data_IF_919800889407
#
_entry.id   IF_919800889407
#
_cell.length_a   1.000
_cell.length_b   1.000
_cell.length_c   1.000
_cell.angle_alpha   90.00
_cell.angle_beta   90.00
_cell.angle_gamma   90.00
#
_symmetry.space_group_name_H-M   'P 1'
#
loop_
_entity.id
_entity.type
_entity.pdbx_description
1 polymer ?
#
# COMPACT_ATOMS: atom_id res chain seq x y z
N UNK A 1 7.25 9.62 -17.95
CA UNK A 1 7.18 10.22 -16.54
C UNK A 1 7.51 9.27 -15.23
N UNK A 2 8.24 9.74 -14.49
CA UNK A 2 8.80 8.11 -13.71
C UNK A 2 8.08 7.58 -12.49
N UNK A 3 8.18 6.07 -13.03
CA UNK A 3 7.74 5.14 -12.16
C UNK A 3 8.72 4.64 -11.63
N UNK A 4 8.78 5.74 -10.31
CA UNK A 4 9.57 5.53 -8.80
C UNK A 4 9.32 4.28 -7.79
N UNK A 5 8.55 3.30 -8.61
CA UNK A 5 8.40 1.82 -8.06
C UNK A 5 8.40 0.98 -9.06
N UNK A 6 9.51 0.32 -9.01
CA UNK A 6 9.72 -0.97 -9.39
C UNK A 6 8.58 -2.32 -9.17
N UNK A 7 7.41 -2.10 -9.58
CA UNK A 7 6.54 -3.20 -9.28
C UNK A 7 5.25 -3.32 -10.90
N UNK A 8 5.93 -4.45 -11.11
CA UNK A 8 5.18 -5.02 -12.21
C UNK A 8 3.55 -5.00 -12.17
N UNK A 9 3.08 -4.68 -13.67
CA UNK A 9 1.35 -4.59 -13.17
C UNK A 9 0.96 -5.58 -12.58
N UNK A 10 1.85 -6.84 -13.09
CA UNK A 10 0.75 -7.97 -12.96
C UNK A 10 0.68 -8.02 -11.27
N UNK A 11 1.46 -7.51 -10.27
CA UNK A 11 1.39 -7.65 -8.94
C UNK A 11 0.33 -6.40 -8.55
N UNK A 12 0.63 -5.84 -9.63
CA UNK A 12 -0.39 -4.54 -9.26
C UNK A 12 -1.78 -4.78 -9.02
N UNK A 13 -2.08 -5.52 -10.25
CA UNK A 13 -3.47 -5.82 -10.36
C UNK A 13 -4.04 -7.09 -9.39
N UNK A 14 -3.22 -7.92 -8.80
CA UNK A 14 -3.33 -9.22 -7.83
C UNK A 14 -3.47 -7.88 -6.62
N UNK A 15 -2.85 -7.01 -5.88
CA UNK A 15 -3.14 -6.24 -5.01
C UNK A 15 -4.19 -5.50 -4.77
N UNK A 16 -4.51 -5.37 -6.29
CA UNK A 16 -6.04 -4.59 -6.07
C UNK A 16 -7.19 -5.63 -6.25
N UNK A 17 -7.07 -6.76 -6.67
CA UNK A 17 -8.06 -7.17 -6.89
C UNK A 17 -8.41 -7.70 -5.18
N UNK A 18 -7.22 -8.08 -4.75
CA UNK A 18 -6.82 -8.29 -2.78
C UNK A 18 -7.27 -7.25 -2.22
N UNK A 19 -7.34 -6.03 -2.57
CA UNK A 19 -7.96 -4.46 -1.71
C UNK A 19 -9.24 -4.39 -2.22
N UNK A 20 -9.87 -4.93 -3.17
CA UNK A 20 -11.33 -4.57 -3.29
C UNK A 20 -11.86 -5.86 -2.44
N UNK A 21 -11.36 -6.49 -2.40
CA UNK A 21 -12.25 -7.86 -1.54
C UNK A 21 -12.27 -7.92 -0.29
N UNK A 22 -11.16 -7.16 0.44
CA UNK A 22 -10.69 -7.22 2.25
C UNK A 22 -11.04 -5.99 2.04
N UNK A 23 -10.66 -4.86 1.20
CA UNK A 23 -10.38 -3.39 2.37
C UNK A 23 -11.09 -2.29 0.81
N UNK A 24 -12.49 -2.35 0.76
CA UNK A 24 -13.02 -1.73 -1.03
C UNK A 24 -13.12 -0.11 -0.28
N UNK A 25 -12.55 0.81 -1.43
CA UNK A 25 -12.43 1.80 -0.46
C UNK A 25 -11.29 2.66 -0.36
N UNK A 26 -10.21 2.15 0.10
CA UNK A 26 -9.09 2.25 0.27
C UNK A 26 -8.06 3.02 -0.38
N UNK A 27 -7.50 3.88 -0.19
CA UNK A 27 -5.99 4.95 -0.72
C UNK A 27 -5.23 4.12 -0.56
N UNK A 28 -4.14 3.70 -1.05
CA UNK A 28 -3.03 2.84 -0.87
C UNK A 28 -1.50 3.66 -1.55
N UNK A 29 -1.03 4.02 -0.60
CA UNK A 29 0.33 4.55 -0.95
C UNK A 29 1.86 3.73 -0.57
N UNK A 30 2.54 3.98 -1.19
CA UNK A 30 4.12 3.42 -1.13
C UNK A 30 5.12 3.98 -0.83
N UNK A 31 5.63 3.70 0.41
CA UNK A 31 6.81 4.37 0.81
C UNK A 31 8.26 3.61 1.12
N UNK A 32 8.85 4.28 2.01
CA UNK A 32 10.10 3.65 2.16
C UNK A 32 11.24 3.45 0.70
N UNK A 33 12.15 2.60 0.98
CA UNK A 33 13.05 1.91 0.84
C UNK A 33 13.03 1.75 -1.10
N UNK A 34 12.13 1.14 -1.45
CA UNK A 34 11.74 1.17 -2.99
C UNK A 34 11.12 2.29 -3.50
N UNK A 35 10.30 3.04 -3.15
CA UNK A 35 10.23 4.44 -3.55
C UNK A 35 11.50 5.54 -3.63
N UNK A 36 12.40 5.22 -2.84
CA UNK A 36 13.36 6.01 -2.67
C UNK A 36 14.66 5.88 -3.59
N UNK A 37 14.43 4.64 -3.80
CA UNK A 37 15.88 4.12 -4.74
C UNK A 37 17.01 3.24 -3.95
N UNK A 38 16.99 2.67 -3.23
CA UNK A 38 17.74 1.93 -1.91
C UNK A 38 17.59 0.63 -2.26
N UNK A 39 15.92 -0.14 -2.75
CA UNK A 39 16.04 -1.04 -2.91
C UNK A 39 16.69 -1.85 -3.06
N UNK A 40 17.08 -3.12 -1.90
CA UNK A 40 18.38 -4.58 -2.43
C UNK A 40 16.99 -5.56 -3.34
N UNK A 41 17.21 -6.35 -3.22
CA UNK A 41 16.53 -7.41 -4.44
C UNK A 41 15.56 -8.13 -3.39
N UNK A 42 15.58 -7.98 -2.01
CA UNK A 42 15.00 -8.54 -1.20
C UNK A 42 14.14 -7.67 -0.21
N UNK A 43 14.48 -6.31 -0.27
CA UNK A 43 13.22 -5.40 0.66
C UNK A 43 12.04 -5.11 0.04
N UNK A 44 11.41 -5.26 1.55
CA UNK A 44 10.02 -4.92 1.81
C UNK A 44 9.28 -4.10 1.36
N UNK A 45 7.87 -4.46 0.71
CA UNK A 45 7.02 -3.52 -0.42
C UNK A 45 6.13 -2.89 1.52
N UNK A 46 6.82 -1.64 1.72
CA UNK A 46 5.96 -0.33 2.81
C UNK A 46 4.76 0.25 2.03
N UNK A 47 3.86 -0.43 2.45
CA UNK A 47 2.09 0.35 1.89
C UNK A 47 1.83 0.89 3.33
N UNK A 48 1.23 2.75 2.91
CA UNK A 48 0.40 2.77 3.87
C UNK A 48 -1.11 3.07 3.24
N UNK A 49 -2.35 1.86 3.87
CA UNK A 49 -3.59 1.94 3.73
C UNK A 49 -4.28 3.27 4.56
N UNK A 50 -4.88 3.80 3.80
CA UNK A 50 -5.55 5.20 4.17
C UNK A 50 -7.24 4.29 3.98
N UNK A 51 -7.68 4.08 5.06
CA UNK A 51 -9.13 3.59 5.04
C UNK A 51 -10.26 5.02 4.35
N UNK A 52 -11.24 4.99 4.09
CA UNK A 52 -12.47 5.40 3.56
C UNK A 52 -12.57 6.74 4.88
N UNK A 53 -12.60 7.89 3.89
CA UNK A 53 -12.45 9.12 5.24
C UNK A 53 -11.35 9.05 6.28
N UNK A 54 -10.36 8.61 6.25
CA UNK A 54 -9.19 8.37 7.48
C UNK A 54 -9.72 7.97 8.35
N UNK A 55 -10.62 6.96 8.42
CA UNK A 55 -10.78 6.04 9.14
C UNK A 55 -9.88 5.07 9.34
N UNK A 56 -9.69 4.58 11.04
CA UNK A 56 -9.16 3.06 11.58
C UNK A 56 -9.41 2.13 10.53
N UNK A 57 -8.53 1.10 9.91
CA UNK A 57 -9.47 0.31 9.28
C UNK A 57 -8.58 -1.01 10.48
N UNK A 58 -10.31 -1.80 10.29
CA UNK A 58 -10.12 -2.87 11.22
C UNK A 58 -9.31 -3.79 11.00
N UNK A 59 -8.37 -3.97 12.42
CA UNK A 59 -7.04 -4.81 12.37
C UNK A 59 -7.19 -5.65 11.98
N UNK A 60 -8.57 -7.08 12.05
CA UNK A 60 -8.85 -8.53 11.48
C UNK A 60 -8.65 -7.70 9.61
N UNK A 61 -9.34 -6.99 9.42
CA UNK A 61 -9.25 -6.95 7.54
C UNK A 61 -7.60 -6.76 7.20
N UNK A 62 -7.34 -5.73 8.17
CA UNK A 62 -5.81 -5.57 7.82
C UNK A 62 -4.63 -6.66 7.74
N UNK A 63 -4.79 -7.60 8.41
CA UNK A 63 -4.54 -9.35 8.71
C UNK A 63 -4.72 -9.94 7.97
N UNK A 64 -5.99 -10.35 7.38
CA UNK A 64 -6.37 -11.26 6.39
C UNK A 64 -5.87 -10.38 4.87
N UNK A 65 -6.00 -9.20 4.78
CA UNK A 65 -5.29 -8.88 3.32
C UNK A 65 -4.07 -9.37 3.30
N UNK A 66 -3.24 -8.89 4.96
CA UNK A 66 -1.88 -9.86 4.70
C UNK A 66 -1.57 -10.76 4.34
N UNK A 67 -2.38 -11.80 4.95
CA UNK A 67 -2.47 -12.86 4.63
C UNK A 67 -2.36 -13.15 3.12
N UNK A 68 -3.40 -12.86 2.97
CA UNK A 68 -4.18 -12.66 1.65
C UNK A 68 -2.88 -12.62 0.09
N UNK A 69 -2.46 -11.68 0.18
CA UNK A 69 -0.74 -11.46 -0.10
C UNK A 69 0.23 -12.23 -0.03
N UNK A 70 -0.01 -12.49 1.48
CA UNK A 70 0.90 -14.02 1.54
C UNK A 70 1.53 -15.13 1.08
N UNK A 71 0.05 -15.34 0.72
CA UNK A 71 -0.42 -16.46 0.00
C UNK A 71 -0.77 -16.24 -1.82
N UNK A 72 -0.53 -15.33 -1.97
CA UNK A 72 -0.51 -14.75 -3.87
C UNK A 72 0.82 -15.45 -4.41
N UNK A 73 1.00 -14.35 -5.21
CA UNK A 73 2.24 -14.75 -6.36
C UNK A 73 2.87 -13.80 -5.90
N UNK A 74 2.51 -12.58 -5.86
CA UNK A 74 3.69 -11.43 -5.22
C UNK A 74 5.33 -12.34 -4.37
N UNK A 75 6.41 -12.39 -4.62
CA UNK A 75 7.62 -13.01 -4.34
C UNK A 75 7.82 -12.02 -3.38
N UNK A 76 7.73 -11.30 -2.75
CA UNK A 76 8.25 -10.47 -1.61
C UNK A 76 7.02 -10.05 -0.48
N UNK A 77 7.69 -9.69 0.74
CA UNK A 77 6.91 -9.08 1.74
C UNK A 77 5.86 -8.25 1.36
N UNK A 78 4.88 -7.66 2.19
CA UNK A 78 4.01 -6.82 1.65
C UNK A 78 3.85 -6.10 2.91
N UNK A 79 4.50 -5.26 3.55
CA UNK A 79 3.88 -4.62 4.55
C UNK A 79 2.81 -3.53 4.88
N UNK A 80 1.37 -3.44 5.18
CA UNK A 80 0.58 -2.43 5.11
C UNK A 80 0.29 -2.64 6.56
N UNK A 81 0.02 -0.73 6.65
CA UNK A 81 0.29 -0.07 7.87
C UNK A 81 -1.06 0.71 7.81
N UNK A 82 -2.15 0.93 8.55
CA UNK A 82 -3.38 1.98 8.67
C UNK A 82 -2.65 3.39 8.76
N UNK A 83 -3.14 3.89 8.39
CA UNK A 83 -2.75 5.47 8.12
C UNK A 83 -3.10 6.24 9.29
N UNK A 84 -4.32 5.79 9.84
CA UNK A 84 -4.62 6.72 11.41
C UNK A 84 -4.34 5.77 12.24
N UNK A 85 -3.10 5.30 12.39
CA UNK A 85 -2.47 4.28 13.09
C UNK A 85 -1.06 4.92 13.23
N UNK A 86 -0.50 5.27 12.20
CA UNK A 86 1.04 5.97 11.74
C UNK A 86 0.81 6.98 12.97
N UNK A 87 1.98 7.60 13.53
CA UNK A 87 1.91 8.83 13.54
C UNK A 87 2.45 10.12 12.62
N UNK A 88 1.68 10.95 13.46
CA UNK A 88 2.21 11.72 12.67
C UNK A 88 3.60 12.53 12.10
N UNK A 89 4.65 12.24 12.70
CA UNK A 89 6.09 12.39 12.62
C UNK A 89 6.16 11.43 11.94
N UNK A 90 5.55 10.53 11.17
CA UNK A 90 5.70 9.75 9.74
C UNK A 90 4.92 10.61 8.61
N UNK A 91 3.37 10.82 9.07
CA UNK A 91 3.05 11.64 7.84
C UNK A 91 3.46 12.47 6.98
N UNK A 92 4.46 13.33 7.32
CA UNK A 92 4.85 14.55 6.98
C UNK A 92 6.34 13.65 5.87
N UNK A 93 7.05 12.76 6.65
CA UNK A 93 7.73 12.37 5.61
C UNK A 93 7.33 11.53 4.61
N UNK A 94 6.06 10.12 4.94
CA UNK A 94 5.37 9.68 3.85
C UNK A 94 5.52 10.52 2.98
N UNK A 95 3.96 11.38 2.97
CA UNK A 95 3.72 12.86 2.23
C UNK A 95 4.73 13.10 1.39
N UNK A 96 5.96 13.68 1.56
CA UNK A 96 6.85 13.86 0.88
C UNK A 96 7.38 12.96 -0.02
N UNK A 97 7.47 11.50 0.31
CA UNK A 97 8.35 10.47 -0.12
C UNK A 97 7.15 9.24 -0.88
N UNK A 98 6.40 9.46 -0.90
CA UNK A 98 5.18 8.39 -1.44
C UNK A 98 4.83 8.22 -2.73
N UNK A 99 4.10 7.12 -3.26
CA UNK A 99 3.95 6.96 -4.45
C UNK A 99 2.68 6.89 -4.52
N UNK A 100 1.56 7.25 -5.03
CA UNK A 100 0.07 6.67 -4.85
C UNK A 100 -0.17 5.80 -5.79
N UNK A 101 -0.55 3.73 -5.14
CA UNK A 101 -0.47 2.70 -5.59
C UNK A 101 -1.84 2.48 -6.53
N UNK A 102 -2.72 3.03 -5.53
CA UNK A 102 -4.20 2.80 -5.91
C UNK A 102 -4.87 4.13 -5.29
N UNK A 103 -5.01 5.13 -5.79
CA UNK A 103 -5.79 6.56 -5.56
C UNK A 103 -7.52 6.04 -4.97
N UNK A 104 -7.58 6.55 -3.63
CA UNK A 104 -8.90 6.16 -3.30
C UNK A 104 -10.09 6.33 -4.35
N UNK A 105 -11.30 5.64 -4.83
CA UNK A 105 -12.48 5.45 -5.56
C UNK A 105 -13.11 6.73 -4.69
N UNK A 106 -12.67 7.90 -5.39
CA UNK A 106 -13.21 8.84 -5.34
C UNK A 106 -14.04 9.62 -6.93
N UNK A 107 -15.15 9.42 -6.78
CA UNK A 107 -15.41 9.31 -8.40
C UNK A 107 -15.19 10.48 -9.03
N UNK A 108 -14.58 9.89 -10.12
CA UNK A 108 -13.95 11.41 -10.84
C UNK A 108 -13.66 10.51 -12.26
N UNK A 109 -14.90 10.47 -13.21
CA UNK A 109 -16.01 11.33 -14.18
C UNK A 109 -16.69 10.05 -15.14
#
# INVERSE_FOLDING_TARGET
MTDRLHLSSKHREELNALLNNFLPGVEVWAYGSRVNGRSHGGSDLDLVLRGPSLNKIPIERLVDFKEAVRNSRIPFIVEALDWARVPERFHAQIERHHVVIIPSRQGSQ
#
